data_IF_070482318327
#
_entry.id   IF_070482318327
#
_cell.length_a   1.000
_cell.length_b   1.000
_cell.length_c   1.000
_cell.angle_alpha   90.00
_cell.angle_beta   90.00
_cell.angle_gamma   90.00
#
_symmetry.space_group_name_H-M   'P 1'
#
loop_
_entity.id
_entity.type
_entity.pdbx_description
1 polymer ?
#
# COMPACT_ATOMS: atom_id res chain seq x y z
N UNK A 1 -24.08 4.43 10.90
CA UNK A 1 -22.77 4.77 10.08
C UNK A 1 -21.97 3.52 10.82
N UNK A 2 -21.40 2.08 10.05
CA UNK A 2 -20.50 0.96 10.25
C UNK A 2 -19.40 1.08 11.15
N UNK A 3 -19.08 1.86 11.82
CA UNK A 3 -17.41 1.88 12.47
C UNK A 3 -16.30 0.32 12.38
N UNK A 4 -17.30 -0.97 12.60
CA UNK A 4 -16.11 -2.30 11.99
C UNK A 4 -15.72 -1.94 10.95
N UNK A 5 -16.90 -1.68 10.19
CA UNK A 5 -16.43 -1.97 8.90
C UNK A 5 -15.15 -1.18 8.02
N UNK A 6 -15.31 0.13 8.54
CA UNK A 6 -14.23 1.29 8.05
C UNK A 6 -13.10 0.67 8.82
N UNK A 7 -12.47 0.13 10.24
CA UNK A 7 -11.66 -0.17 10.93
C UNK A 7 -11.18 -1.38 10.14
N UNK A 8 -11.97 -2.18 9.78
CA UNK A 8 -11.47 -3.41 8.96
C UNK A 8 -10.83 -3.11 7.39
N UNK A 9 -11.63 -2.07 6.69
CA UNK A 9 -11.16 -1.80 5.71
C UNK A 9 -9.52 -0.86 5.75
N UNK A 10 -9.37 0.05 6.43
CA UNK A 10 -8.50 0.20 6.93
C UNK A 10 -7.15 -0.90 7.23
N UNK A 11 -7.47 -1.53 7.75
CA UNK A 11 -6.59 -3.08 8.01
C UNK A 11 -6.56 -3.24 6.58
N UNK A 12 -7.24 -3.67 5.46
CA UNK A 12 -7.14 -4.27 4.41
C UNK A 12 -6.23 -3.14 3.55
N UNK A 13 -6.14 -1.95 3.73
CA UNK A 13 -5.15 -0.98 2.88
C UNK A 13 -3.55 -1.29 3.09
N UNK A 14 -3.69 -1.39 4.74
CA UNK A 14 -2.33 -2.09 5.44
C UNK A 14 -1.62 -3.05 4.29
N UNK A 15 -2.41 -3.97 4.28
CA UNK A 15 -2.31 -5.09 3.52
C UNK A 15 -2.49 -5.16 2.59
N UNK A 16 -2.52 -4.67 1.68
CA UNK A 16 -2.39 -4.49 0.47
C UNK A 16 -1.36 -3.75 -0.12
N UNK A 17 -1.01 -2.81 -0.01
CA UNK A 17 -0.16 -1.55 0.65
C UNK A 17 1.28 -2.61 0.68
N UNK A 18 1.62 -3.48 1.93
CA UNK A 18 2.69 -4.24 2.48
C UNK A 18 2.43 -5.44 1.39
N UNK A 19 1.51 -6.23 0.99
CA UNK A 19 1.65 -6.67 -0.30
C UNK A 19 1.86 -6.95 -1.74
N UNK A 20 1.60 -5.63 -2.34
CA UNK A 20 2.09 -4.52 -3.00
C UNK A 20 3.71 -4.28 -3.18
N UNK A 21 4.35 -4.03 -1.90
CA UNK A 21 5.45 -3.53 -1.85
C UNK A 21 6.40 -4.63 -1.83
N UNK A 22 6.02 -5.97 -0.90
CA UNK A 22 7.01 -7.06 -0.71
C UNK A 22 6.72 -7.76 -2.25
N UNK A 23 5.91 -7.93 -2.55
CA UNK A 23 5.69 -8.82 -4.14
C UNK A 23 6.69 -8.16 -5.30
N UNK A 24 6.43 -6.32 -5.06
CA UNK A 24 7.58 -6.03 -6.03
C UNK A 24 9.09 -6.18 -5.91
N UNK A 25 9.05 -5.44 -4.28
CA UNK A 25 10.35 -5.98 -4.33
C UNK A 25 10.93 -7.18 -4.32
N UNK A 26 10.19 -8.09 -3.79
CA UNK A 26 10.92 -10.01 -4.32
C UNK A 26 11.40 -9.86 -5.88
N UNK A 27 10.32 -9.55 -6.47
CA UNK A 27 10.39 -9.59 -7.82
C UNK A 27 11.59 -8.76 -8.76
N UNK A 28 11.96 -7.45 -8.24
CA UNK A 28 13.10 -6.67 -8.31
C UNK A 28 14.71 -7.63 -8.44
N UNK A 29 14.15 -7.75 -6.63
CA UNK A 29 15.72 -8.21 -6.14
C UNK A 29 16.19 -9.94 -6.23
N UNK A 30 14.81 -10.32 -7.49
CA UNK A 30 14.73 -11.72 -7.67
C UNK A 30 15.15 -11.58 -9.23
N UNK A 31 14.92 -10.76 -9.76
CA UNK A 31 14.81 -10.00 -11.24
C UNK A 31 16.43 -9.75 -11.25
N UNK A 32 17.36 -9.19 -10.14
CA UNK A 32 18.69 -8.96 -10.29
C UNK A 32 19.57 -9.96 -9.66
N UNK A 33 19.12 -10.34 -8.87
CA UNK A 33 20.23 -11.29 -8.36
C UNK A 33 20.04 -12.71 -8.92
N UNK A 34 18.96 -13.10 -9.63
CA UNK A 34 18.91 -14.91 -10.16
C UNK A 34 18.97 -14.21 -11.86
N UNK A 35 18.63 -13.09 -12.70
CA UNK A 35 18.23 -13.06 -13.67
C UNK A 35 19.30 -12.08 -14.03
N UNK A 36 20.25 -11.64 -13.12
CA UNK A 36 20.93 -10.84 -13.76
C UNK A 36 20.47 -8.96 -14.50
N UNK A 37 19.45 -9.06 -14.08
CA UNK A 37 18.60 -7.69 -15.21
C UNK A 37 19.19 -6.30 -14.10
N UNK A 38 19.08 -5.19 -14.96
CA UNK A 38 19.43 -4.24 -14.21
C UNK A 38 17.90 -3.54 -13.63
N UNK A 39 18.49 -3.26 -12.27
CA UNK A 39 17.38 -3.23 -11.05
C UNK A 39 16.48 -1.97 -12.01
N UNK A 40 17.27 -0.89 -13.15
CA UNK A 40 16.77 0.48 -13.41
C UNK A 40 15.45 -0.55 -14.43
N UNK A 41 16.34 -1.39 -15.31
CA UNK A 41 15.46 -1.61 -16.49
C UNK A 41 14.08 -2.51 -15.75
N UNK A 42 14.22 -2.82 -14.64
CA UNK A 42 13.18 -3.41 -13.68
C UNK A 42 12.31 -2.08 -13.07
N UNK A 43 12.88 -1.07 -12.53
CA UNK A 43 11.84 -0.65 -12.23
C UNK A 43 10.90 0.02 -13.18
N UNK A 44 10.89 0.40 -14.49
CA UNK A 44 10.94 1.32 -15.49
C UNK A 44 9.82 -0.07 -15.99
N UNK A 45 9.77 -1.36 -15.73
CA UNK A 45 8.69 -1.88 -15.79
C UNK A 45 8.01 -2.13 -14.84
N UNK A 46 8.07 -2.58 -13.57
CA UNK A 46 7.57 -2.93 -12.51
C UNK A 46 6.86 -1.44 -11.74
N UNK A 47 7.34 -0.52 -12.27
CA UNK A 47 6.64 0.70 -11.62
C UNK A 47 5.17 0.91 -12.31
N UNK A 48 5.00 0.88 -13.37
CA UNK A 48 3.56 1.13 -14.39
C UNK A 48 2.77 -0.16 -13.88
N UNK A 49 3.24 -1.31 -14.00
CA UNK A 49 2.39 -2.65 -13.96
C UNK A 49 1.72 -2.66 -12.32
N UNK A 50 3.33 -2.24 -11.13
CA UNK A 50 2.64 -2.43 -10.30
C UNK A 50 1.45 -1.28 -9.76
N UNK A 51 1.42 0.05 -10.32
CA UNK A 51 0.51 1.07 -10.12
C UNK A 51 -0.61 0.28 -10.87
N UNK A 52 -0.79 -0.01 -12.01
CA UNK A 52 -2.06 -0.38 -12.99
C UNK A 52 -2.86 -1.30 -11.95
N UNK A 53 -2.20 -2.34 -11.59
CA UNK A 53 -2.55 -3.47 -10.95
C UNK A 53 -2.97 -3.21 -9.70
N UNK A 54 -2.29 -2.09 -8.71
CA UNK A 54 -2.85 -1.60 -7.65
C UNK A 54 -4.08 -0.86 -7.64
N UNK A 55 -3.85 -0.20 -8.89
CA UNK A 55 -5.31 0.49 -9.08
C UNK A 55 -6.49 -0.16 -9.50
N UNK A 56 -6.39 -1.06 -10.15
CA UNK A 56 -7.56 -2.22 -10.61
C UNK A 56 -7.78 -2.82 -9.14
N UNK A 57 -7.08 -2.92 -8.33
CA UNK A 57 -7.52 -4.02 -6.76
C UNK A 57 -8.32 -3.18 -6.47
N UNK A 58 -8.09 -1.59 -6.18
CA UNK A 58 -8.34 -0.35 -5.47
C UNK A 58 -10.14 0.11 -5.90
N UNK A 59 -9.91 -0.19 -7.55
CA UNK A 59 -11.17 0.24 -8.45
C UNK A 59 -12.34 -0.98 -7.85
N UNK A 60 -11.78 -2.30 -8.09
CA UNK A 60 -12.55 -3.54 -7.84
C UNK A 60 -12.95 -3.50 -6.10
N UNK A 61 -12.24 -2.72 -5.39
CA UNK A 61 -13.05 -2.95 -4.07
C UNK A 61 -13.98 -1.16 -4.28
N UNK A 62 -13.73 -0.46 -4.51
CA UNK A 62 -14.81 0.88 -4.51
C UNK A 62 -16.04 0.19 -4.84
N UNK A 63 -16.07 -0.38 -6.24
CA UNK A 63 -17.16 -0.68 -7.04
C UNK A 63 -18.06 -1.70 -6.22
N UNK A 64 -17.26 -2.77 -5.60
CA UNK A 64 -17.97 -3.63 -4.96
C UNK A 64 -18.65 -2.94 -3.89
N UNK A 65 -18.09 -1.97 -3.02
CA UNK A 65 -19.01 -1.42 -2.14
C UNK A 65 -19.85 -0.57 -2.59
N UNK A 66 -19.65 0.31 -3.87
CA UNK A 66 -20.59 0.59 -4.31
C UNK A 66 -22.12 -0.28 -4.63
N UNK A 67 -22.33 -1.36 -4.67
CA UNK A 67 -23.27 -2.29 -4.82
C UNK A 67 -23.20 -2.88 -3.53
N UNK A 68 -22.81 -2.62 -2.96
CA UNK A 68 -22.94 -3.48 -1.13
C UNK A 68 -24.33 -2.86 -0.72
N UNK A 69 -25.47 -3.74 0.24
CA UNK A 69 -26.57 -2.62 0.78
C UNK A 69 -25.91 -1.76 2.08
N UNK A 70 -25.32 -1.46 1.98
CA UNK A 70 -24.68 -0.21 3.22
C UNK A 70 -24.99 1.14 3.36
N UNK A 71 -25.36 1.89 4.27
CA UNK A 71 -26.10 3.13 3.65
C UNK A 71 -25.46 4.17 3.57
N UNK A 72 -25.92 5.29 2.69
CA UNK A 72 -25.08 6.22 2.07
C UNK A 72 -23.83 7.08 2.76
N UNK A 73 -24.19 7.14 4.42
CA UNK A 73 -23.50 7.84 4.60
C UNK A 73 -22.11 6.83 4.99
N UNK A 74 -22.12 5.16 5.65
CA UNK A 74 -20.89 4.37 5.11
C UNK A 74 -20.29 4.22 3.71
N UNK A 75 -21.09 4.32 2.66
CA UNK A 75 -20.30 4.53 1.62
C UNK A 75 -19.58 5.47 0.89
N UNK A 76 -19.76 7.05 1.47
CA UNK A 76 -19.47 8.16 1.53
C UNK A 76 -18.03 8.07 1.94
N UNK A 77 -17.93 7.56 3.32
CA UNK A 77 -17.10 7.11 4.33
C UNK A 77 -15.81 6.65 3.27
N UNK A 78 -16.19 5.30 2.92
CA UNK A 78 -15.55 4.25 2.56
C UNK A 78 -14.75 4.90 1.22
N UNK A 79 -15.62 5.56 0.53
CA UNK A 79 -14.71 6.54 -0.99
C UNK A 79 -14.06 7.21 -0.46
N UNK A 80 -14.33 8.16 0.69
CA UNK A 80 -13.12 9.31 1.19
C UNK A 80 -11.93 8.70 1.48
N UNK A 81 -12.20 7.28 2.86
CA UNK A 81 -10.80 7.04 2.79
C UNK A 81 -10.15 6.32 1.69
N UNK A 82 -10.73 5.57 0.82
CA UNK A 82 -10.19 5.06 -0.62
C UNK A 82 -9.37 6.13 -1.06
N UNK A 83 -10.10 7.37 -1.44
CA UNK A 83 -9.12 8.34 -2.09
C UNK A 83 -8.06 9.03 -1.38
N UNK A 84 -8.58 9.02 0.09
CA UNK A 84 -7.43 9.41 1.36
C UNK A 84 -5.92 8.53 0.99
N UNK A 85 -6.61 7.54 0.90
CA UNK A 85 -5.34 6.23 1.06
C UNK A 85 -5.09 5.96 -0.14
N UNK A 86 -5.45 5.93 -1.41
CA UNK A 86 -5.17 5.43 -2.61
C UNK A 86 -3.08 6.42 -3.41
N UNK A 87 -3.25 7.33 -3.07
CA UNK A 87 -1.89 7.99 -2.99
C UNK A 87 -0.75 7.18 -2.15
N UNK A 88 -1.10 7.05 -0.78
CA UNK A 88 0.03 6.27 -0.16
C UNK A 88 0.29 4.74 -0.34
N UNK A 89 -1.37 4.16 -1.20
CA UNK A 89 -1.21 2.27 -1.85
C UNK A 89 -0.37 2.55 -3.08
N UNK A 90 -0.70 3.81 -3.84
CA UNK A 90 0.31 3.78 -5.21
C UNK A 90 1.61 4.06 -4.89
N UNK A 91 2.02 4.74 -3.78
CA UNK A 91 3.60 4.79 -3.22
C UNK A 91 4.16 3.02 -3.05
N UNK A 92 3.37 2.20 -2.66
CA UNK A 92 4.16 0.91 -2.73
C UNK A 92 4.63 0.61 -3.38
N UNK A 93 4.25 -0.44 -4.71
CA UNK A 93 5.70 -0.39 -5.74
C UNK A 93 6.48 0.56 -6.15
N UNK A 94 6.69 2.03 -6.13
CA UNK A 94 7.62 3.02 -5.93
C UNK A 94 9.04 2.53 -4.99
N UNK A 95 8.18 2.92 -3.93
CA UNK A 95 9.22 2.65 -2.56
C UNK A 95 9.59 1.09 -2.40
N UNK A 96 9.24 -0.19 -3.03
CA UNK A 96 9.67 -1.08 -3.38
C UNK A 96 10.82 -1.36 -4.23
N UNK A 97 10.72 -0.06 -5.81
CA UNK A 97 11.71 -0.30 -6.64
C UNK A 97 12.99 0.53 -6.02
N UNK A 98 12.63 1.85 -4.94
CA UNK A 98 13.50 2.33 -4.75
C UNK A 98 14.46 1.46 -3.86
N UNK A 99 14.06 0.49 -2.79
CA UNK A 99 14.54 -0.53 -1.74
C UNK A 99 15.07 -0.94 -2.64
N UNK A 100 15.19 -2.07 -3.38
CA UNK A 100 15.36 -2.47 -4.71
C UNK A 100 16.68 -1.89 -5.11
N UNK A 101 16.49 -0.80 -5.43
CA UNK A 101 17.89 0.10 -6.43
C UNK A 101 18.95 0.18 -5.24
N UNK A 102 18.70 0.81 -3.71
CA UNK A 102 19.37 1.15 -3.18
C UNK A 102 20.16 -0.41 -2.60
N UNK A 103 19.56 -1.48 -2.52
CA UNK A 103 20.22 -2.62 -2.20
C UNK A 103 20.99 -3.14 -3.21
N UNK A 104 21.17 -2.16 -4.33
CA UNK A 104 21.53 -3.12 -5.51
C UNK A 104 22.90 -2.03 -6.20
N UNK A 105 22.85 -0.95 -5.18
CA UNK A 105 23.46 0.30 -5.15
C UNK A 105 23.69 0.96 -6.33
N UNK A 106 22.17 1.32 -7.13
CA UNK A 106 21.78 1.95 -8.04
C UNK A 106 20.95 3.20 -7.50
N UNK A 107 20.68 3.94 -8.14
CA UNK A 107 20.43 5.38 -8.14
C UNK A 107 19.09 5.08 -9.24
N UNK A 108 17.56 5.14 -8.29
CA UNK A 108 16.43 4.96 -8.72
C UNK A 108 16.13 6.06 -9.83
N UNK A 109 16.38 7.21 -9.56
CA UNK A 109 16.55 8.54 -10.70
C UNK A 109 17.51 8.31 -11.94
N UNK A 110 17.64 7.25 -11.89
CA UNK A 110 18.40 6.81 -13.71
C UNK A 110 16.76 6.07 -14.26
N UNK A 111 15.83 5.96 -13.52
CA UNK A 111 14.63 4.81 -13.91
C UNK A 111 13.19 6.33 -14.52
N UNK A 112 13.00 5.63 -16.09
CA UNK A 112 12.01 6.72 -16.54
C UNK A 112 10.73 6.80 -16.22
N UNK A 113 10.29 5.80 -15.28
CA UNK A 113 9.41 5.40 -15.07
C UNK A 113 9.12 5.86 -13.35
N UNK A 114 10.12 6.15 -12.99
CA UNK A 114 10.40 6.82 -11.37
C UNK A 114 9.85 8.25 -11.61
N UNK A 115 11.26 8.54 -12.53
CA UNK A 115 11.04 10.07 -12.80
C UNK A 115 9.35 10.52 -13.21
N UNK A 116 8.72 9.69 -14.17
CA UNK A 116 7.23 10.30 -14.41
C UNK A 116 6.48 10.28 -13.87
N UNK A 117 6.62 9.31 -12.68
CA UNK A 117 5.76 8.97 -11.03
C UNK A 117 5.78 10.31 -10.50
N UNK A 118 7.09 10.85 -10.30
CA UNK A 118 7.91 12.11 -9.71
C UNK A 118 7.16 13.35 -10.00
N UNK A 119 6.54 13.35 -11.29
CA UNK A 119 6.14 14.44 -12.16
C UNK A 119 4.98 14.76 -12.09
N UNK A 120 4.42 13.31 -12.18
CA UNK A 120 3.12 12.89 -11.97
C UNK A 120 2.37 13.65 -10.86
N UNK A 121 3.21 12.89 -9.64
CA UNK A 121 2.26 13.21 -8.25
C UNK A 121 2.90 14.76 -8.37
N UNK A 122 3.82 15.92 -8.72
CA UNK A 122 4.26 17.05 -8.69
C UNK A 122 3.51 17.76 -9.11
N UNK A 123 2.86 17.46 -10.12
CA UNK A 123 1.80 18.36 -11.25
C UNK A 123 0.64 17.91 -10.10
N UNK A 124 0.22 16.99 -9.66
CA UNK A 124 -1.44 17.05 -8.82
C UNK A 124 -0.97 17.72 -7.66
N UNK A 125 0.52 18.05 -6.98
CA UNK A 125 -0.16 18.84 -5.89
C UNK A 125 0.72 19.71 -5.75
N UNK A 126 0.82 20.84 -7.11
CA UNK A 126 1.55 21.84 -7.63
C UNK A 126 0.27 22.95 -7.18
N UNK A 127 -1.31 22.53 -7.63
CA UNK A 127 -2.10 23.53 -7.16
C UNK A 127 -2.37 24.13 -5.30
N UNK A 128 -1.95 22.91 -4.57
CA UNK A 128 -1.10 23.23 -2.99
C UNK A 128 -0.55 23.49 -2.11
N UNK A 129 0.69 23.62 -3.54
CA UNK A 129 1.77 24.11 -3.37
C UNK A 129 2.21 25.68 -3.79
N UNK A 130 1.48 26.07 -4.82
CA UNK A 130 1.43 27.34 -5.22
C UNK A 130 0.74 28.79 -3.98
N UNK A 131 -0.18 27.60 -2.69
CA UNK A 131 -0.72 29.02 -2.03
C UNK A 131 0.17 28.78 -0.88
N UNK A 132 1.59 28.13 -1.01
CA UNK A 132 2.25 28.25 0.28
C UNK A 132 3.75 28.57 -0.77
N UNK A 133 3.74 29.11 -1.58
CA UNK A 133 4.73 29.58 -2.02
C UNK A 133 6.35 29.49 -1.81
N UNK A 134 6.53 28.32 -1.46
CA UNK A 134 7.99 28.02 -2.03
C UNK A 134 8.45 26.66 -2.40
N UNK A 135 9.47 26.32 -3.61
CA UNK A 135 9.89 24.98 -3.91
C UNK A 135 10.90 24.21 -2.53
N UNK A 136 11.14 25.11 -1.36
CA UNK A 136 11.87 24.20 -0.83
C UNK A 136 10.87 23.85 0.49
N UNK A 137 9.46 24.14 0.45
CA UNK A 137 8.44 23.37 0.89
C UNK A 137 7.94 22.07 0.21
N UNK A 138 7.75 22.39 -1.08
CA UNK A 138 7.54 21.21 -1.85
C UNK A 138 8.93 20.00 -1.97
N UNK A 139 9.83 20.23 -1.53
CA UNK A 139 10.87 19.06 -1.65
C UNK A 139 10.64 18.95 -0.08
N UNK A 140 10.56 19.81 0.91
CA UNK A 140 10.33 19.32 2.38
C UNK A 140 8.74 18.64 2.94
N UNK A 141 7.77 19.08 1.75
CA UNK A 141 6.72 18.04 1.79
C UNK A 141 6.62 16.73 0.81
N UNK A 142 7.62 16.86 0.24
CA UNK A 142 7.77 15.71 -0.62
C UNK A 142 8.50 14.68 0.46
N UNK A 143 9.79 14.86 1.47
CA UNK A 143 10.47 14.10 2.25
C UNK A 143 9.13 13.56 3.09
N UNK A 144 9.05 14.44 3.82
CA UNK A 144 8.12 14.31 4.88
C UNK A 144 6.72 13.35 4.27
N UNK A 145 6.10 13.59 3.50
CA UNK A 145 5.15 12.46 3.08
C UNK A 145 5.96 11.11 2.55
N UNK A 146 7.42 10.58 2.19
CA UNK A 146 8.20 9.58 1.77
C UNK A 146 8.05 8.84 2.85
N UNK A 147 8.85 9.97 4.57
CA UNK A 147 8.70 9.68 5.41
C UNK A 147 8.14 9.11 6.27
N UNK A 148 6.19 9.83 6.18
CA UNK A 148 5.68 9.27 7.10
C UNK A 148 4.92 8.15 5.85
N UNK A 149 5.06 7.70 4.70
CA UNK A 149 4.16 6.74 4.46
C UNK A 149 5.51 5.69 4.59
N UNK A 150 6.48 5.70 4.68
CA UNK A 150 7.21 4.70 5.07
C UNK A 150 7.49 4.15 6.09
N UNK A 151 6.86 5.24 7.35
CA UNK A 151 6.94 5.00 8.89
C UNK A 151 5.62 4.30 9.05
N UNK A 152 4.45 4.80 8.54
CA UNK A 152 3.25 4.39 8.77
C UNK A 152 3.03 3.11 7.91
N UNK A 153 3.87 3.21 6.82
CA UNK A 153 3.96 1.87 6.02
C UNK A 153 5.02 0.21 7.18
N UNK A 154 5.94 0.86 7.95
CA UNK A 154 6.89 0.04 8.37
C UNK A 154 6.17 -0.21 9.84
N UNK A 155 5.48 0.73 10.28
CA UNK A 155 4.96 0.34 11.65
C UNK A 155 3.52 -0.50 11.38
N UNK A 156 2.56 -0.37 10.52
CA UNK A 156 1.28 -1.12 9.91
C UNK A 156 1.88 -2.46 10.00
N UNK A 157 3.28 -2.69 9.49
CA UNK A 157 3.98 -3.64 9.15
C UNK A 157 4.52 -4.36 10.20
N UNK A 158 5.37 -4.15 11.26
CA UNK A 158 5.99 -4.56 12.33
C UNK A 158 4.44 -4.79 12.93
N UNK A 159 3.58 -4.20 13.57
CA UNK A 159 2.11 -4.39 14.37
C UNK A 159 1.55 -5.92 13.68
N UNK A 160 1.38 -6.08 12.19
CA UNK A 160 0.92 -7.30 11.97
C UNK A 160 1.47 -8.17 11.49
N UNK A 161 2.78 -8.08 11.25
CA UNK A 161 3.85 -8.82 11.54
C UNK A 161 3.95 -9.78 12.99
N UNK A 162 3.65 -9.08 13.72
CA UNK A 162 4.00 -8.68 15.44
C UNK A 162 2.73 -9.97 15.98
N UNK A 163 1.51 -9.13 15.61
CA UNK A 163 0.36 -9.73 15.46
C UNK A 163 -0.01 -11.30 14.90
N UNK A 164 0.76 -11.52 13.56
CA UNK A 164 0.50 -12.68 12.96
C UNK A 164 1.67 -13.79 14.00
N UNK A 165 2.39 -12.95 14.33
CA UNK A 165 3.66 -13.98 14.95
C UNK A 165 3.44 -14.62 15.96
N UNK A 166 2.75 -13.53 16.78
CA UNK A 166 2.10 -14.13 18.21
C UNK A 166 1.01 -14.92 18.05
N UNK A 167 0.23 -14.79 16.86
CA UNK A 167 -0.95 -15.91 16.38
C UNK A 167 0.03 -17.47 16.31
N UNK A 168 0.67 -17.00 15.12
CA UNK A 168 1.45 -18.23 15.23
C UNK A 168 2.18 -19.38 15.94
N UNK A 169 2.85 -18.22 17.02
CA UNK A 169 3.63 -18.95 18.58
C UNK A 169 2.11 -19.56 19.28
N UNK A 170 1.13 -18.46 19.47
CA UNK A 170 -0.31 -19.39 20.34
C UNK A 170 -0.64 -19.98 19.39
N UNK A 171 -0.85 -20.62 18.34
CA UNK A 171 -1.12 -22.15 17.75
C UNK A 171 -0.34 -22.96 18.08
N UNK A 172 -1.10 -23.94 18.38
CA UNK A 172 -0.42 -25.44 18.83
C UNK A 172 0.20 -26.56 17.89
N UNK A 173 -0.60 -25.93 16.57
CA UNK A 173 -0.42 -26.63 15.50
C UNK A 173 -0.55 -26.14 14.40
N UNK A 174 0.02 -26.17 13.14
CA UNK A 174 -0.35 -25.22 12.22
C UNK A 174 -1.80 -25.31 11.46
N UNK A 175 -2.44 -26.69 12.00
CA UNK A 175 -3.69 -27.20 11.50
C UNK A 175 -4.85 -26.08 12.44
N UNK A 176 -4.57 -26.14 13.48
CA UNK A 176 -5.64 -24.78 14.32
C UNK A 176 -5.12 -23.96 13.93
N UNK A 177 -4.07 -23.14 13.46
CA UNK A 177 -4.15 -21.70 13.11
C UNK A 177 -4.83 -21.97 11.52
N UNK A 178 -4.72 -22.42 10.81
CA UNK A 178 -5.87 -22.65 9.47
C UNK A 178 -7.37 -22.90 9.83
N UNK A 179 -7.68 -23.17 10.67
CA UNK A 179 -9.03 -23.32 11.09
C UNK A 179 -9.52 -22.26 11.56
N UNK A 180 -8.92 -21.82 12.38
CA UNK A 180 -9.01 -20.14 13.24
C UNK A 180 -8.72 -18.85 11.92
N UNK A 181 -8.52 -19.10 10.78
CA UNK A 181 -7.68 -17.91 10.07
C UNK A 181 -9.56 -18.50 9.12
N UNK A 182 -9.43 -19.79 9.07
CA UNK A 182 -10.86 -19.97 7.81
C UNK A 182 -11.96 -20.39 8.54
N UNK A 183 -12.69 -20.36 10.18
CA UNK A 183 -13.72 -19.84 10.65
C UNK A 183 -14.38 -18.65 10.44
N UNK A 184 -15.63 -18.96 9.54
CA UNK A 184 -16.47 -17.73 9.65
C UNK A 184 -16.85 -16.79 10.92
N UNK A 185 -16.18 -15.23 10.73
CA UNK A 185 -16.78 -14.58 11.64
C UNK A 185 -17.97 -15.15 12.71
N UNK A 186 -18.59 -15.96 14.05
CA UNK A 186 -19.90 -15.99 14.09
C UNK A 186 -20.28 -14.73 14.68
N UNK A 187 -21.27 -14.85 13.94
CA UNK A 187 -22.35 -13.88 14.41
C UNK A 187 -22.34 -13.66 15.87
N UNK A 188 -22.60 -12.25 16.35
CA UNK A 188 -22.69 -12.19 17.19
C UNK A 188 -24.40 -12.78 17.75
N UNK A 189 -24.02 -13.81 18.93
CA UNK A 189 -25.59 -14.09 19.16
C UNK A 189 -25.93 -13.47 19.82
N UNK A 190 -27.40 -13.29 19.50
CA UNK A 190 -28.15 -11.87 20.15
C UNK A 190 -28.79 -12.50 21.18
N UNK A 191 -28.28 -12.51 22.24
CA UNK A 191 -28.88 -12.90 23.82
C UNK A 191 -30.36 -12.78 24.01
N UNK A 192 -31.02 -12.86 23.88
CA UNK A 192 -32.25 -12.49 24.30
C UNK A 192 -32.76 -12.43 25.65
#
# INVERSE_FOLDING_TARGET
MNLILIKRRLGWYGLAWMGAFALVLLVALAGHFLAHADVIDMADLLIPIGLVVTALALAGVVVRDLFSKQTIGTRLAILLLAILLALPLFWSPVSATVAAAWVADRSIEYSSAYAQFRITVSRLLWPMIEVVNSGAAFEFAWQAFQFVASVVGFLSTLLQVIAFLRKLLAARSVGDFVEEMTAPDETPQTGA
#
